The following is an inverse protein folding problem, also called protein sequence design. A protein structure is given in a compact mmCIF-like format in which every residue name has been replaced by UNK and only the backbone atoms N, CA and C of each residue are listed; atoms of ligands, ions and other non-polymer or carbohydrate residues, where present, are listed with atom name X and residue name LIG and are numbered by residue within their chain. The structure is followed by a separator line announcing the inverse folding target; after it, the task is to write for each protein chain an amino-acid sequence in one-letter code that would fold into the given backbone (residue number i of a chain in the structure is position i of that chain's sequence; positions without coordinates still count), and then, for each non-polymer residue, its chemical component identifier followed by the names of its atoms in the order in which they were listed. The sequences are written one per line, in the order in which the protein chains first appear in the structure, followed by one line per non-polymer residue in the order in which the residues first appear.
data_IF_623518895772
#
_entry.id   IF_623518895772
#
_cell.length_a   1.000
_cell.length_b   1.000
_cell.length_c   1.000
_cell.angle_alpha   90.00
_cell.angle_beta   90.00
_cell.angle_gamma   90.00
#
_symmetry.space_group_name_H-M   'P 1'
#
loop_
_entity.id
_entity.type
_entity.pdbx_description
1 polymer ?
#
# COMPACT_ATOMS: atom_id res chain seq x y z
N UNK A 1 -24.23 47.52 -52.75
CA UNK A 1 -23.78 45.96 -51.68
C UNK A 1 -22.84 45.66 -51.14
N UNK A 2 -22.50 45.82 -49.51
CA UNK A 2 -21.44 45.34 -49.20
C UNK A 2 -21.05 43.94 -49.09
N UNK A 3 -19.61 43.58 -49.73
CA UNK A 3 -19.49 42.13 -49.38
C UNK A 3 -19.28 42.21 -47.73
N UNK A 4 -19.76 41.20 -46.91
CA UNK A 4 -19.02 40.67 -45.96
C UNK A 4 -17.66 39.89 -46.22
N UNK A 5 -16.64 39.66 -45.74
CA UNK A 5 -15.90 38.61 -45.95
C UNK A 5 -15.69 37.95 -44.64
N UNK A 6 -16.27 36.90 -44.15
CA UNK A 6 -16.46 36.19 -43.46
C UNK A 6 -14.93 35.44 -43.01
N UNK A 7 -14.74 35.89 -42.13
CA UNK A 7 -13.40 35.29 -41.18
C UNK A 7 -13.13 33.99 -40.91
N UNK A 8 -13.26 33.04 -41.28
CA UNK A 8 -13.23 31.38 -40.57
C UNK A 8 -11.86 31.20 -39.67
N UNK A 9 -12.01 31.91 -38.76
CA UNK A 9 -10.89 31.26 -37.54
C UNK A 9 -11.26 29.88 -37.38
N UNK A 10 -10.09 29.10 -38.12
CA UNK A 10 -9.67 27.71 -37.95
C UNK A 10 -8.78 27.74 -36.48
N UNK A 11 -9.52 27.51 -35.11
CA UNK A 11 -8.99 27.24 -33.99
C UNK A 11 -8.25 25.49 -34.36
N UNK A 12 -6.87 25.59 -34.35
CA UNK A 12 -6.03 24.73 -35.00
C UNK A 12 -5.99 23.71 -33.40
N UNK A 13 -6.40 22.99 -32.75
CA UNK A 13 -6.27 21.76 -31.68
C UNK A 13 -4.84 21.35 -31.84
N UNK A 14 -3.73 22.52 -30.77
CA UNK A 14 -2.45 22.29 -30.27
C UNK A 14 -2.32 20.76 -30.48
N UNK A 15 -2.73 19.94 -31.24
CA UNK A 15 -1.65 18.39 -31.45
C UNK A 15 -0.30 18.73 -31.02
N UNK A 16 0.60 18.00 -29.56
CA UNK A 16 1.75 18.50 -29.95
C UNK A 16 2.39 17.23 -30.56
N UNK A 17 3.09 17.56 -31.63
CA UNK A 17 3.29 16.37 -32.63
C UNK A 17 4.49 15.38 -32.42
N UNK A 18 4.69 15.50 -30.79
CA UNK A 18 5.64 14.52 -30.45
C UNK A 18 4.95 13.10 -30.07
N UNK A 19 5.14 12.09 -30.85
CA UNK A 19 5.04 11.14 -30.92
C UNK A 19 4.77 10.54 -29.23
N UNK A 20 3.83 9.44 -28.61
CA UNK A 20 3.21 9.16 -27.26
C UNK A 20 4.93 8.49 -26.58
N UNK A 21 4.84 8.63 -25.55
CA UNK A 21 6.06 8.27 -24.83
C UNK A 21 5.53 6.57 -24.25
N UNK A 22 6.01 5.55 -24.53
CA UNK A 22 6.26 4.13 -24.18
C UNK A 22 7.30 3.61 -23.49
N UNK A 23 6.45 2.95 -22.12
CA UNK A 23 7.43 2.47 -20.76
C UNK A 23 6.04 1.60 -19.99
N UNK A 24 7.26 1.26 -18.83
CA UNK A 24 6.02 0.38 -18.05
C UNK A 24 6.82 0.77 -16.38
N UNK A 25 5.69 -0.30 -16.16
CA UNK A 25 6.37 0.08 -14.22
C UNK A 25 6.11 -1.49 -13.85
N UNK A 26 7.18 -2.19 -13.12
CA UNK A 26 7.14 -3.83 -13.12
C UNK A 26 7.30 -3.18 -11.06
N UNK A 27 6.65 -4.24 -10.05
CA UNK A 27 6.12 -3.86 -8.90
C UNK A 27 6.78 -5.11 -8.28
N UNK A 28 7.63 -4.85 -7.81
CA UNK A 28 7.99 -6.58 -7.14
C UNK A 28 7.60 -6.38 -5.69
N UNK A 29 7.64 -7.51 -4.40
CA UNK A 29 7.28 -7.93 -3.47
C UNK A 29 8.10 -8.82 -2.94
N UNK A 30 9.70 -8.34 -2.80
CA UNK A 30 10.81 -9.40 -2.78
C UNK A 30 11.22 -9.84 -4.23
N UNK A 31 11.43 -11.21 -4.30
CA UNK A 31 11.76 -11.84 -5.38
C UNK A 31 9.98 -11.72 -6.44
N UNK A 32 9.46 -11.94 -5.75
CA UNK A 32 7.76 -11.78 -6.44
C UNK A 32 7.72 -10.69 -7.39
N UNK A 33 6.95 -11.10 -8.28
CA UNK A 33 6.42 -10.00 -9.60
C UNK A 33 4.79 -9.81 -8.89
N UNK A 34 4.49 -8.35 -8.40
CA UNK A 34 2.68 -9.09 -7.99
C UNK A 34 2.41 -8.08 -8.60
N UNK A 35 3.04 -6.77 -9.66
CA UNK A 35 2.09 -6.29 -10.76
C UNK A 35 3.35 -6.01 -11.88
N UNK A 36 2.62 -5.28 -13.45
CA UNK A 36 2.85 -4.60 -14.19
C UNK A 36 2.15 -4.22 -14.75
N UNK A 37 2.62 -2.83 -15.46
CA UNK A 37 1.55 -1.71 -15.96
C UNK A 37 2.52 -1.61 -17.72
N UNK A 38 1.85 -1.36 -18.65
CA UNK A 38 2.67 -0.93 -19.78
C UNK A 38 1.58 0.32 -20.23
N UNK A 39 2.55 1.40 -20.14
CA UNK A 39 1.93 2.76 -20.15
C UNK A 39 2.44 3.24 -21.87
N UNK A 40 1.30 4.35 -22.54
CA UNK A 40 1.74 4.92 -23.23
C UNK A 40 1.11 6.52 -23.25
N UNK A 41 1.93 7.41 -23.16
CA UNK A 41 1.83 8.61 -22.38
C UNK A 41 1.81 10.28 -23.45
N UNK A 42 0.94 10.94 -23.71
CA UNK A 42 1.10 11.55 -24.39
C UNK A 42 1.08 13.26 -23.83
N UNK A 43 0.78 14.30 -24.44
CA UNK A 43 0.57 15.62 -23.54
C UNK A 43 -1.23 15.50 -22.82
N UNK A 44 -2.02 15.17 -23.59
CA UNK A 44 -3.31 15.45 -23.82
C UNK A 44 -3.98 13.75 -23.05
N UNK A 45 -2.95 12.74 -22.99
CA UNK A 45 -3.71 11.62 -22.62
C UNK A 45 -2.92 10.33 -22.02
N UNK A 46 -3.09 9.72 -20.85
CA UNK A 46 -2.55 8.32 -20.83
C UNK A 46 -3.48 6.97 -20.90
N UNK A 47 -2.88 6.02 -21.60
CA UNK A 47 -3.35 4.73 -21.72
C UNK A 47 -2.64 3.97 -21.05
N UNK A 48 -3.32 3.01 -20.39
CA UNK A 48 -2.17 2.10 -19.64
C UNK A 48 -2.81 0.23 -19.05
N UNK A 49 -2.32 -0.52 -19.55
CA UNK A 49 -2.85 -1.86 -19.80
C UNK A 49 -1.94 -2.38 -18.31
N UNK A 50 -2.38 -2.81 -17.18
CA UNK A 50 -1.88 -2.96 -16.18
C UNK A 50 -2.67 -4.62 -15.70
N UNK A 51 -1.98 -5.22 -14.38
CA UNK A 51 -2.51 -6.40 -14.11
C UNK A 51 -1.41 -6.47 -12.62
N UNK A 52 -2.49 -6.70 -11.96
CA UNK A 52 -1.93 -7.14 -10.35
C UNK A 52 -2.68 -8.36 -9.97
N UNK A 53 -2.39 -9.13 -9.21
CA UNK A 53 -2.33 -10.19 -8.55
C UNK A 53 -2.67 -10.19 -6.60
N UNK A 54 -3.01 -9.20 -6.30
CA UNK A 54 -3.29 -9.39 -5.00
C UNK A 54 -4.33 -8.01 -4.79
N UNK A 55 -6.25 -8.41 -4.07
CA UNK A 55 -5.59 -9.77 -3.64
C UNK A 55 -6.40 -10.80 -4.20
N UNK A 56 -6.20 -10.31 -5.60
CA UNK A 56 -6.89 -11.66 -6.44
C UNK A 56 -6.23 -10.80 -8.01
N UNK A 57 -6.18 -11.69 -9.34
CA UNK A 57 -5.71 -11.61 -10.39
C UNK A 57 -6.97 -10.20 -11.09
N UNK A 58 -6.28 -8.83 -11.42
CA UNK A 58 -7.06 -8.32 -11.33
C UNK A 58 -6.21 -7.99 -13.36
N UNK A 59 -6.94 -7.53 -13.92
CA UNK A 59 -6.52 -6.81 -15.39
C UNK A 59 -7.19 -5.06 -15.11
N UNK A 60 -6.42 -4.30 -16.13
CA UNK A 60 -7.03 -2.96 -16.59
C UNK A 60 -6.73 -2.52 -17.59
N UNK A 61 -7.40 -2.18 -18.31
CA UNK A 61 -7.17 -1.27 -19.54
C UNK A 61 -7.59 -0.20 -18.46
N UNK A 62 -6.99 1.18 -18.94
CA UNK A 62 -7.35 2.83 -18.58
C UNK A 62 -6.89 3.63 -18.96
N UNK A 63 -7.68 4.52 -19.45
CA UNK A 63 -7.63 5.88 -20.03
C UNK A 63 -7.99 6.68 -19.33
N UNK A 64 -6.91 8.08 -19.67
CA UNK A 64 -6.99 8.87 -18.76
C UNK A 64 -7.05 10.61 -19.72
N UNK A 65 -7.84 11.05 -19.16
CA UNK A 65 -7.70 12.86 -20.41
C UNK A 65 -7.29 13.67 -19.79
N UNK A 66 -6.07 14.18 -19.73
CA UNK A 66 -5.25 15.43 -18.93
C UNK A 66 -4.98 16.72 -19.63
N UNK A 67 -5.31 18.02 -18.71
CA UNK A 67 -5.43 19.05 -18.96
C UNK A 67 -4.19 19.40 -19.16
N UNK A 68 -3.68 21.00 -19.92
CA UNK A 68 -2.41 21.57 -20.17
C UNK A 68 -1.64 21.83 -18.88
N UNK A 69 -2.05 21.16 -17.88
CA UNK A 69 -1.55 21.18 -16.39
C UNK A 69 -0.71 19.80 -15.87
N UNK A 70 -1.52 18.58 -16.85
CA UNK A 70 -1.10 17.13 -16.51
C UNK A 70 -2.17 16.71 -15.63
N UNK A 71 -3.47 17.27 -15.51
CA UNK A 71 -4.08 16.62 -14.21
C UNK A 71 -5.24 15.78 -14.66
N UNK A 72 -5.76 14.76 -14.04
CA UNK A 72 -6.57 14.40 -14.47
C UNK A 72 -8.10 14.73 -14.54
N UNK A 73 -9.02 14.88 -16.09
CA UNK A 73 -10.07 15.08 -16.09
C UNK A 73 -10.73 14.34 -16.22
N UNK A 74 -11.01 13.15 -16.95
CA UNK A 74 -11.98 12.35 -17.47
C UNK A 74 -10.93 10.69 -16.98
N UNK A 75 -11.08 10.04 -16.72
CA UNK A 75 -10.99 8.30 -16.74
C UNK A 75 -12.03 7.74 -17.12
N UNK A 76 -11.65 6.95 -17.80
CA UNK A 76 -12.53 5.32 -18.04
C UNK A 76 -11.46 4.38 -17.80
N UNK A 77 -11.98 3.03 -17.28
CA UNK A 77 -11.17 1.89 -16.14
C UNK A 77 -12.16 0.62 -16.69
N UNK A 78 -11.65 -0.32 -17.71
CA UNK A 78 -12.27 -1.62 -17.79
C UNK A 78 -11.21 -2.11 -16.60
N UNK A 79 -12.00 -3.24 -15.70
CA UNK A 79 -11.57 -4.03 -14.51
C UNK A 79 -11.94 -5.35 -15.20
N UNK A 80 -10.95 -6.32 -15.19
CA UNK A 80 -11.40 -7.70 -15.53
C UNK A 80 -11.01 -9.11 -14.23
N UNK A 81 -11.67 -9.45 -13.61
CA UNK A 81 -11.07 -10.42 -12.38
C UNK A 81 -11.58 -12.11 -12.88
N UNK A 82 -10.40 -12.40 -13.79
CA UNK A 82 -10.94 -14.01 -14.46
C UNK A 82 -11.49 -14.39 -13.30
N UNK A 83 -10.58 -14.75 -12.30
CA UNK A 83 -10.94 -15.83 -11.06
C UNK A 83 -11.62 -15.00 -9.73
N UNK A 84 -12.72 -14.28 -10.49
CA UNK A 84 -13.47 -13.73 -9.55
C UNK A 84 -14.55 -14.78 -9.30
N UNK A 85 -14.93 -14.67 -7.73
CA UNK A 85 -16.03 -15.76 -7.50
C UNK A 85 -17.51 -15.72 -7.88
N UNK A 86 -17.91 -14.21 -7.54
CA UNK A 86 -19.17 -13.71 -7.96
C UNK A 86 -18.59 -12.71 -9.28
N UNK A 87 -20.04 -13.72 -10.24
CA UNK A 87 -20.70 -12.96 -11.51
C UNK A 87 -20.70 -11.58 -12.09
N UNK A 88 -20.53 -10.65 -10.83
CA UNK A 88 -20.51 -9.47 -10.94
C UNK A 88 -19.43 -8.80 -10.78
N UNK A 89 -18.51 -9.50 -9.87
CA UNK A 89 -16.78 -9.08 -9.85
C UNK A 89 -15.61 -9.31 -11.25
N UNK A 90 -16.66 -10.36 -12.04
CA UNK A 90 -15.87 -10.59 -12.71
C UNK A 90 -15.13 -9.11 -14.12
N UNK A 91 -16.32 -8.60 -14.03
CA UNK A 91 -16.11 -7.50 -15.30
C UNK A 91 -16.78 -5.96 -14.74
N UNK A 92 -15.93 -5.47 -14.58
CA UNK A 92 -16.56 -3.64 -14.41
C UNK A 92 -16.21 -2.46 -15.43
N UNK A 93 -17.01 -1.58 -15.65
CA UNK A 93 -16.69 -0.40 -16.24
C UNK A 93 -16.62 0.63 -15.38
N UNK A 94 -15.68 1.66 -15.43
CA UNK A 94 -15.54 2.66 -14.23
C UNK A 94 -15.04 3.66 -14.96
N UNK A 95 -16.06 5.10 -14.82
CA UNK A 95 -15.77 6.06 -15.40
C UNK A 95 -15.49 7.71 -14.11
N UNK A 96 -14.74 8.06 -14.40
CA UNK A 96 -14.80 10.00 -13.22
C UNK A 96 -14.77 10.66 -13.67
N UNK A 97 -15.12 11.36 -13.88
CA UNK A 97 -15.25 13.08 -14.09
C UNK A 97 -14.81 14.08 -13.03
N UNK A 98 -13.79 14.33 -12.87
CA UNK A 98 -12.82 15.51 -11.94
C UNK A 98 -12.86 16.96 -12.68
N UNK A 99 -13.65 17.59 -12.35
CA UNK A 99 -14.19 18.81 -12.72
C UNK A 99 -13.04 19.86 -11.07
N UNK A 100 -12.40 20.89 -11.51
CA UNK A 100 -12.26 21.93 -9.94
C UNK A 100 -13.02 21.64 -8.72
N UNK A 101 -14.34 21.84 -8.98
CA UNK A 101 -15.32 21.72 -7.57
C UNK A 101 -15.90 20.16 -7.22
N UNK A 102 -15.55 19.25 -8.18
CA UNK A 102 -16.13 17.82 -8.08
C UNK A 102 -15.33 16.53 -8.67
N UNK A 103 -15.63 15.90 -8.13
CA UNK A 103 -15.43 14.44 -8.55
C UNK A 103 -16.63 13.61 -8.74
N UNK A 104 -17.13 13.15 -10.11
CA UNK A 104 -18.18 12.09 -10.18
C UNK A 104 -17.35 10.74 -10.68
N UNK A 105 -18.27 9.84 -10.24
CA UNK A 105 -17.45 8.09 -10.47
C UNK A 105 -19.21 7.68 -11.08
N UNK A 106 -18.94 6.70 -12.17
CA UNK A 106 -20.04 5.83 -12.47
C UNK A 106 -19.30 4.27 -12.51
N UNK A 107 -19.97 3.37 -11.75
CA UNK A 107 -19.34 2.07 -12.04
C UNK A 107 -20.19 1.53 -12.47
N UNK A 108 -20.65 0.39 -13.29
CA UNK A 108 -20.75 -0.63 -14.38
C UNK A 108 -20.63 -1.88 -14.04
N UNK A 109 -21.35 -2.82 -13.73
CA UNK A 109 -21.17 -4.35 -13.70
C UNK A 109 -22.23 -5.10 -14.05
N UNK A 110 -22.48 -6.11 -14.18
CA UNK A 110 -23.55 -6.99 -13.88
C UNK A 110 -24.59 -7.04 -13.05
N UNK A 111 -24.40 -6.53 -12.17
CA UNK A 111 -25.29 -5.71 -11.05
C UNK A 111 -25.86 -4.44 -10.86
N UNK A 112 -25.57 -3.95 -12.18
CA UNK A 112 -25.99 -2.42 -12.67
C UNK A 112 -25.47 -0.99 -12.38
N UNK A 113 -25.92 -0.16 -12.66
CA UNK A 113 -24.99 0.76 -12.68
C UNK A 113 -24.93 1.75 -11.28
N UNK A 114 -23.85 2.46 -10.70
CA UNK A 114 -23.98 2.59 -9.31
C UNK A 114 -22.99 4.51 -9.40
N UNK A 115 -23.56 5.35 -9.04
CA UNK A 115 -22.90 6.55 -9.29
C UNK A 115 -22.73 7.16 -7.71
N UNK A 116 -21.33 7.78 -7.69
CA UNK A 116 -21.25 8.26 -6.48
C UNK A 116 -20.53 9.78 -7.01
N UNK A 117 -20.63 10.64 -6.00
CA UNK A 117 -20.27 11.94 -6.65
C UNK A 117 -19.71 12.78 -4.74
N UNK A 118 -18.73 13.73 -5.32
CA UNK A 118 -17.90 14.39 -4.06
C UNK A 118 -17.24 15.53 -4.48
N UNK A 119 -17.74 16.74 -3.30
CA UNK A 119 -17.11 18.18 -3.80
C UNK A 119 -15.64 18.10 -3.23
N UNK A 120 -15.19 18.66 -3.81
CA UNK A 120 -13.59 19.08 -3.84
C UNK A 120 -13.05 20.24 -3.01
N UNK A 121 -13.93 21.00 -3.57
CA UNK A 121 -13.64 22.12 -2.91
C UNK A 121 -12.71 22.89 -3.43
N UNK A 122 -12.28 23.42 -4.76
CA UNK A 122 -10.55 23.13 -5.85
C UNK A 122 -9.65 22.29 -5.12
N UNK A 123 -9.60 21.48 -4.32
CA UNK A 123 -8.53 20.37 -4.21
C UNK A 123 -8.30 19.94 -5.58
N UNK A 124 -6.72 19.05 -5.39
CA UNK A 124 -6.52 18.61 -6.52
C UNK A 124 -6.87 16.82 -6.09
N UNK A 125 -7.70 16.57 -6.92
CA UNK A 125 -7.95 15.19 -6.75
C UNK A 125 -7.19 14.40 -7.37
N UNK A 126 -7.12 13.08 -7.06
CA UNK A 126 -6.45 11.95 -7.85
C UNK A 126 -7.48 10.54 -7.92
N UNK A 127 -7.44 9.88 -8.49
CA UNK A 127 -7.60 8.69 -8.28
C UNK A 127 -6.92 7.55 -8.14
N UNK A 128 -6.88 6.93 -7.01
CA UNK A 128 -6.34 5.85 -5.68
C UNK A 128 -6.56 4.88 -6.62
N UNK A 129 -5.40 4.47 -7.51
CA UNK A 129 -5.52 2.43 -7.94
C UNK A 129 -4.50 1.79 -7.64
N UNK A 130 -5.08 1.04 -6.54
CA UNK A 130 -4.06 0.14 -6.12
C UNK A 130 -3.05 -0.43 -7.43
N UNK A 131 -1.84 -0.61 -6.79
CA UNK A 131 -0.43 -1.03 -7.89
C UNK A 131 -0.69 -0.62 -9.06
N UNK A 132 -1.38 0.56 -9.36
CA UNK A 132 -0.85 1.18 -10.60
C UNK A 132 -0.18 2.88 -10.54
N UNK A 133 0.88 2.69 -11.26
CA UNK A 133 2.03 3.72 -10.79
C UNK A 133 2.39 4.73 -11.90
N UNK A 134 1.64 4.73 -13.12
CA UNK A 134 1.47 5.79 -13.80
C UNK A 134 0.85 6.61 -13.23
N UNK A 135 -0.14 6.47 -12.53
CA UNK A 135 -0.90 7.55 -11.63
C UNK A 135 -0.43 8.22 -10.35
N UNK A 136 0.03 7.64 -9.72
CA UNK A 136 0.97 7.84 -8.51
C UNK A 136 2.22 8.58 -9.46
N UNK A 137 2.81 8.21 -10.67
CA UNK A 137 3.44 9.35 -11.57
C UNK A 137 2.97 10.45 -11.85
N UNK A 138 1.82 10.78 -12.02
CA UNK A 138 0.61 11.77 -12.15
C UNK A 138 0.70 12.70 -11.41
N UNK A 139 0.03 11.96 -9.99
CA UNK A 139 -0.26 12.67 -9.15
C UNK A 139 1.46 13.27 -8.32
N UNK A 140 2.42 13.00 -8.32
CA UNK A 140 3.63 13.52 -7.88
C UNK A 140 3.57 14.65 -9.11
N UNK A 141 3.99 14.59 -10.22
CA UNK A 141 4.03 15.48 -11.25
C UNK A 141 3.42 16.62 -11.31
N UNK A 142 2.00 16.70 -10.58
CA UNK A 142 0.91 17.47 -10.59
C UNK A 142 1.33 17.88 -8.94
N UNK A 143 2.08 17.44 -8.20
CA UNK A 143 1.65 18.35 -6.84
C UNK A 143 3.45 18.97 -6.67
N UNK A 144 4.42 18.35 -7.47
CA UNK A 144 5.80 18.83 -7.64
C UNK A 144 5.78 20.03 -8.71
N UNK A 145 4.74 20.79 -9.37
CA UNK A 145 4.53 21.51 -10.17
C UNK A 145 3.68 22.96 -9.69
N UNK A 146 2.98 22.04 -8.51
CA UNK A 146 2.10 22.96 -7.09
C UNK A 146 3.46 23.99 -6.72
N UNK A 147 4.25 22.46 -5.98
CA UNK A 147 5.12 23.11 -5.19
C UNK A 147 6.21 24.23 -5.81
N UNK A 148 6.61 24.30 -7.22
CA UNK A 148 7.29 25.24 -7.73
C UNK A 148 6.17 26.58 -8.12
N UNK A 149 5.04 26.08 -8.21
CA UNK A 149 4.37 27.74 -8.72
C UNK A 149 4.31 28.17 -7.26
N UNK A 150 4.12 27.58 -5.87
CA UNK A 150 3.77 27.79 -5.04
C UNK A 150 5.00 28.63 -4.26
N UNK A 151 5.92 28.30 -4.93
CA UNK A 151 7.87 28.65 -3.78
C UNK A 151 7.81 27.67 -2.96
N UNK A 152 7.11 26.35 -2.64
CA UNK A 152 6.93 25.63 -1.64
C UNK A 152 8.17 25.52 -1.25
N UNK A 153 9.29 25.63 0.25
CA UNK A 153 10.22 24.92 0.61
C UNK A 153 10.40 23.58 0.17
N UNK A 154 11.67 23.23 0.60
CA UNK A 154 12.32 21.95 0.65
C UNK A 154 11.71 21.43 2.26
N UNK A 155 10.95 19.90 1.77
CA UNK A 155 10.36 19.43 2.84
C UNK A 155 9.05 19.87 3.25
N UNK A 156 7.76 20.92 2.44
CA UNK A 156 7.34 21.35 2.98
C UNK A 156 6.12 20.61 2.04
N UNK A 157 4.70 20.46 2.42
CA UNK A 157 3.62 19.38 2.13
C UNK A 157 2.96 19.91 0.85
N UNK A 158 2.52 18.89 -0.52
CA UNK A 158 1.70 19.78 -0.87
C UNK A 158 0.40 18.42 -1.31
N UNK A 159 -0.91 19.07 -0.66
CA UNK A 159 -1.57 17.68 -0.32
C UNK A 159 -2.83 18.08 -1.38
N UNK A 160 -2.98 16.60 -1.65
CA UNK A 160 -3.73 16.76 -2.65
C UNK A 160 -5.22 15.44 -1.89
N UNK A 161 -6.21 15.60 -2.77
CA UNK A 161 -7.58 14.16 -2.43
C UNK A 161 -7.24 13.02 -3.00
N UNK A 162 -7.64 12.05 -2.80
CA UNK A 162 -7.73 10.95 -3.23
C UNK A 162 -8.95 10.33 -3.56
N UNK A 163 -9.42 9.44 -4.47
CA UNK A 163 -10.42 8.42 -3.99
C UNK A 163 -10.44 7.02 -4.51
N UNK A 164 -11.13 6.52 -4.27
CA UNK A 164 -10.67 4.96 -4.56
C UNK A 164 -11.56 4.22 -5.64
N UNK A 165 -11.29 4.58 -7.01
CA UNK A 165 -12.55 4.59 -8.08
C UNK A 165 -13.20 2.86 -8.24
N UNK A 166 -12.03 2.20 -8.13
CA UNK A 166 -11.93 0.76 -8.01
C UNK A 166 -12.38 -0.08 -6.29
N UNK A 167 -13.32 0.82 -5.69
CA UNK A 167 -13.69 0.00 -4.69
C UNK A 167 -14.60 0.51 -3.94
N UNK A 168 -16.19 -0.71 -3.84
CA UNK A 168 -17.27 -0.38 -3.11
C UNK A 168 -17.23 0.34 -1.93
N UNK A 169 -16.74 1.31 -1.92
CA UNK A 169 -17.09 2.50 -0.71
C UNK A 169 -17.90 3.04 -0.45
N UNK A 170 -18.85 3.18 0.40
CA UNK A 170 -19.60 3.90 0.56
C UNK A 170 -19.33 5.71 0.73
N UNK A 171 -20.65 6.46 0.75
CA UNK A 171 -19.96 7.66 0.70
C UNK A 171 -19.20 8.60 1.91
N UNK A 172 -19.29 7.51 3.03
CA UNK A 172 -18.53 8.07 3.92
C UNK A 172 -16.96 8.22 4.13
N UNK A 173 -16.70 7.43 3.10
CA UNK A 173 -15.16 6.73 2.46
C UNK A 173 -14.22 7.45 1.43
N UNK A 174 -15.30 8.42 1.10
CA UNK A 174 -14.89 8.99 -0.44
C UNK A 174 -13.82 9.80 -0.85
N UNK A 175 -13.51 10.32 0.09
CA UNK A 175 -12.15 11.03 -0.17
C UNK A 175 -11.43 11.26 0.68
N UNK A 176 -10.15 10.83 0.65
CA UNK A 176 -9.33 10.94 1.45
C UNK A 176 -8.20 11.63 1.42
N UNK A 177 -6.82 12.07 2.10
CA UNK A 177 -5.82 12.78 1.73
C UNK A 177 -4.56 12.26 1.75
N UNK A 178 -3.90 12.68 0.90
CA UNK A 178 -2.34 12.41 0.64
C UNK A 178 -1.58 13.89 0.18
N UNK A 179 0.14 13.70 0.76
CA UNK A 179 0.91 14.43 1.03
C UNK A 179 1.63 13.87 0.46
N UNK A 180 2.48 14.91 -0.69
CA UNK A 180 3.78 14.71 -1.49
C UNK A 180 4.93 15.74 -0.70
N UNK A 181 5.36 15.52 -0.26
CA UNK A 181 7.01 15.89 0.47
C UNK A 181 7.93 16.27 -0.59
N UNK A 182 8.65 16.86 -1.08
CA UNK A 182 10.04 17.71 -1.95
C UNK A 182 10.41 17.40 -1.27
N UNK A 183 12.06 16.38 -1.39
CA UNK A 183 13.66 16.03 -0.36
C UNK A 183 14.07 16.34 -0.72
N UNK A 184 14.23 17.08 -2.15
CA UNK A 184 15.56 17.91 -3.06
C UNK A 184 15.76 16.15 -3.57
N UNK A 185 17.03 16.80 -4.56
CA UNK A 185 17.61 15.94 -5.30
C UNK A 185 17.02 14.95 -6.13
N UNK A 186 15.76 14.97 -6.93
CA UNK A 186 14.99 14.11 -7.23
C UNK A 186 14.23 13.24 -5.89
N UNK A 187 14.35 13.18 -5.08
CA UNK A 187 13.95 12.58 -4.06
C UNK A 187 12.33 13.36 -3.77
N UNK A 188 10.84 12.30 -3.59
CA UNK A 188 10.13 12.55 -3.03
C UNK A 188 9.52 11.23 -2.28
N UNK A 189 8.76 12.17 -0.96
CA UNK A 189 7.94 11.21 0.04
C UNK A 189 6.50 11.43 -0.37
N UNK A 190 5.92 10.63 -0.41
CA UNK A 190 4.78 10.03 -0.58
C UNK A 190 3.95 9.46 0.70
N UNK A 191 2.97 9.88 1.35
CA UNK A 191 1.78 9.34 2.18
C UNK A 191 0.44 9.65 1.89
N UNK A 192 -0.06 8.41 2.19
CA UNK A 192 -1.40 8.48 2.24
C UNK A 192 -1.52 8.23 3.28
N UNK A 193 -3.34 9.34 3.98
CA UNK A 193 -3.49 9.05 5.64
C UNK A 193 -4.48 7.78 5.41
N UNK A 194 -4.84 6.88 4.52
CA UNK A 194 -5.52 5.20 4.97
C UNK A 194 -4.92 4.28 3.71
N UNK A 195 -4.84 3.19 4.56
CA UNK A 195 -4.37 1.85 3.85
C UNK A 195 -2.81 1.52 3.17
N UNK A 196 -2.46 3.13 2.29
CA UNK A 196 -1.47 2.77 1.42
C UNK A 196 -0.41 3.05 2.38
N UNK A 197 0.19 3.77 3.47
CA UNK A 197 0.71 4.38 4.26
C UNK A 197 1.81 5.37 3.90
N UNK A 198 2.92 5.25 3.49
CA UNK A 198 4.11 6.09 3.42
C UNK A 198 5.10 5.57 2.10
N UNK A 199 5.56 6.26 1.13
CA UNK A 199 6.47 5.17 0.12
C UNK A 199 7.48 6.59 -0.47
N UNK A 200 9.12 5.80 -0.70
CA UNK A 200 9.54 7.17 -1.40
C UNK A 200 10.44 6.96 -2.98
N UNK A 201 9.93 7.99 -3.05
CA UNK A 201 9.92 8.16 -4.65
C UNK A 201 11.38 8.78 -5.27
N UNK A 202 11.80 8.25 -6.68
CA UNK A 202 13.04 8.77 -7.08
C UNK A 202 12.36 9.74 -8.58
N UNK A 203 12.58 10.83 -9.06
CA UNK A 203 11.84 10.88 -9.90
C UNK A 203 13.24 11.86 -10.98
N UNK A 204 13.23 11.81 -12.61
CA UNK A 204 13.83 12.55 -12.99
C UNK A 204 13.90 13.77 -13.20
N UNK A 205 14.94 14.76 -13.47
CA UNK A 205 14.69 15.95 -14.03
C UNK A 205 13.81 16.80 -14.24
N UNK A 206 12.88 15.90 -15.38
CA UNK A 206 11.24 16.43 -15.74
C UNK A 206 10.59 15.96 -14.52
N UNK A 207 10.48 14.87 -13.81
CA UNK A 207 9.50 14.88 -13.02
C UNK A 207 9.05 13.40 -13.08
N UNK A 208 9.49 12.61 -14.17
CA UNK A 208 8.64 11.20 -14.28
C UNK A 208 9.69 10.93 -13.13
N UNK A 209 8.71 8.96 -12.58
CA UNK A 209 8.94 8.86 -11.47
C UNK A 209 10.04 7.68 -12.50
N UNK A 210 10.73 7.22 -11.72
CA UNK A 210 12.25 6.04 -11.61
C UNK A 210 11.60 4.62 -11.14
N UNK A 211 11.45 5.29 -9.74
CA UNK A 211 11.28 4.12 -8.78
C UNK A 211 10.91 4.70 -7.63
N UNK A 212 9.87 3.14 -6.68
CA UNK A 212 9.18 3.89 -5.70
C UNK A 212 9.65 2.38 -4.83
N UNK A 213 9.27 2.95 -3.56
CA UNK A 213 9.98 2.26 -2.54
C UNK A 213 8.49 2.36 -1.17
N UNK A 214 8.16 0.92 -1.32
CA UNK A 214 7.04 1.10 -0.65
C UNK A 214 7.47 0.78 0.90
N UNK A 215 8.31 0.71 1.43
CA UNK A 215 8.73 -0.10 2.65
C UNK A 215 7.91 0.29 4.00
N UNK A 216 7.71 1.69 3.80
CA UNK A 216 6.74 2.21 4.82
C UNK A 216 5.45 2.35 4.43
N UNK A 217 4.86 1.80 4.11
CA UNK A 217 3.78 1.09 3.13
C UNK A 217 2.76 0.33 3.50
N UNK A 218 1.92 -0.09 3.16
CA UNK A 218 1.12 -1.67 3.36
C UNK A 218 1.47 -2.73 2.24
N UNK A 219 1.92 -1.97 1.17
CA UNK A 219 2.24 -3.12 -0.24
C UNK A 219 3.54 -3.42 0.17
N UNK A 220 4.36 -2.48 0.87
CA UNK A 220 5.93 -3.10 1.18
C UNK A 220 6.37 -3.86 -0.57
N UNK A 221 6.17 -3.11 -1.80
CA UNK A 221 6.36 -3.43 -2.93
C UNK A 221 7.51 -2.40 -3.28
N UNK A 222 8.69 -3.09 -3.89
CA UNK A 222 9.60 -2.00 -4.99
C UNK A 222 9.04 -1.67 -6.21
N UNK A 223 9.09 -0.64 -6.75
CA UNK A 223 8.82 -0.44 -7.61
C UNK A 223 10.05 0.04 -8.85
N UNK A 224 9.89 -0.51 -10.30
CA UNK A 224 11.12 0.27 -11.02
C UNK A 224 9.97 0.51 -12.59
N UNK A 225 10.58 2.01 -13.28
CA UNK A 225 10.07 2.10 -14.04
C UNK A 225 11.50 0.97 -15.28
N UNK A 226 10.62 1.03 -16.42
CA UNK A 226 11.52 0.28 -17.39
C UNK A 226 10.97 0.87 -18.93
N UNK A 227 12.37 0.78 -19.96
CA UNK A 227 11.65 1.19 -21.46
C UNK A 227 11.53 -0.06 -21.92
N UNK A 228 11.48 -1.42 -21.43
CA UNK A 228 10.80 -2.72 -21.72
C UNK A 228 9.37 -2.69 -21.55
N UNK A 229 8.78 -2.58 -22.41
CA UNK A 229 6.98 -3.02 -21.87
C UNK A 229 7.14 -4.21 -21.60
N UNK A 230 6.15 -4.66 -20.64
CA UNK A 230 5.79 -5.50 -20.03
C UNK A 230 4.26 -6.49 -21.26
N UNK A 231 4.92 -7.57 -21.16
CA UNK A 231 3.33 -8.14 -21.73
C UNK A 231 2.57 -8.98 -20.71
N UNK A 232 1.35 -7.78 -20.24
CA UNK A 232 0.61 -7.92 -19.23
C UNK A 232 -0.24 -9.13 -19.25
N UNK A 233 -0.72 -9.26 -20.35
CA UNK A 233 -1.69 -10.23 -21.05
C UNK A 233 -1.01 -11.59 -20.55
N UNK A 234 -0.16 -12.17 -20.92
CA UNK A 234 0.93 -12.94 -20.38
C UNK A 234 1.02 -13.22 -18.97
N UNK A 235 1.73 -11.85 -18.34
CA UNK A 235 1.65 -12.16 -17.14
C UNK A 235 0.65 -12.48 -16.38
N UNK A 236 -0.58 -11.46 -17.15
CA UNK A 236 -1.92 -11.82 -16.17
C UNK A 236 -1.97 -13.26 -16.41
N UNK A 237 -2.11 -14.13 -17.71
CA UNK A 237 -2.50 -15.65 -17.51
C UNK A 237 -1.72 -16.64 -16.87
N UNK A 238 -0.42 -16.28 -16.75
CA UNK A 238 0.47 -16.87 -15.45
C UNK A 238 0.28 -16.37 -14.04
N UNK A 239 -0.25 -15.21 -13.59
CA UNK A 239 -1.18 -15.11 -11.98
C UNK A 239 -2.05 -15.91 -12.43
N UNK A 240 -3.01 -16.34 -13.32
CA UNK A 240 -4.61 -16.78 -13.00
C UNK A 240 -4.47 -18.17 -13.06
N UNK A 241 -2.92 -18.64 -13.79
CA UNK A 241 -2.59 -20.22 -13.63
C UNK A 241 -2.67 -20.96 -12.59
N UNK A 242 -1.43 -19.75 -12.08
CA UNK A 242 -0.60 -19.78 -10.85
C UNK A 242 -1.84 -19.72 -9.46
N UNK A 243 -2.45 -19.20 -9.62
CA UNK A 243 -4.43 -18.87 -8.52
C UNK A 243 -4.94 -19.67 -8.57
N UNK A 244 -5.08 -20.54 -9.73
CA UNK A 244 -6.08 -22.12 -9.94
C UNK A 244 -5.03 -23.16 -9.51
N UNK A 245 -4.07 -23.14 -9.24
CA UNK A 245 -3.01 -24.42 -8.97
C UNK A 245 -3.04 -24.50 -7.55
N UNK A 246 -2.59 -23.20 -6.85
CA UNK A 246 -2.19 -22.91 -5.92
C UNK A 246 -3.56 -22.38 -4.72
N UNK A 247 -4.27 -22.22 -4.98
CA UNK A 247 -5.51 -21.52 -4.84
C UNK A 247 -5.00 -19.74 -4.61
N UNK A 248 -5.91 -18.62 -3.95
CA UNK A 248 -5.54 -17.36 -3.99
C UNK A 248 -4.14 -17.36 -3.02
N UNK A 249 -3.08 -16.94 -3.29
CA UNK A 249 -2.21 -16.20 -3.15
C UNK A 249 -2.43 -15.41 -2.15
N UNK A 250 -2.34 -15.82 -0.40
CA UNK A 250 -2.38 -14.28 0.24
C UNK A 250 -1.27 -14.07 0.39
N UNK A 251 -0.65 -12.64 0.68
CA UNK A 251 0.26 -12.38 0.60
C UNK A 251 0.55 -12.25 2.01
N UNK A 252 -0.28 -12.20 3.19
CA UNK A 252 0.76 -12.69 4.52
C UNK A 252 -0.89 -13.37 5.02
N UNK A 253 -0.36 -14.96 5.75
CA UNK A 253 -2.09 -15.22 5.75
C UNK A 253 -2.24 -15.43 7.92
N UNK A 254 -3.21 -15.12 7.80
CA UNK A 254 -3.20 -14.92 9.62
C UNK A 254 -3.21 -16.34 9.96
N UNK A 255 -3.14 -16.61 11.34
CA UNK A 255 -2.17 -17.50 11.99
C UNK A 255 -2.44 -17.48 14.00
N UNK A 256 -2.91 -18.27 14.28
CA UNK A 256 -3.21 -18.65 15.69
C UNK A 256 -1.90 -19.10 16.43
N UNK A 257 -1.35 -18.52 17.84
CA UNK A 257 -0.68 -19.41 18.71
C UNK A 257 -1.81 -19.51 20.31
N UNK A 258 -1.57 -20.76 20.86
CA UNK A 258 -2.39 -20.97 22.01
C UNK A 258 -1.40 -21.70 22.50
N UNK A 259 -1.53 -21.66 24.07
CA UNK A 259 -0.50 -22.00 25.11
C UNK A 259 -1.23 -22.25 26.38
N UNK A 260 -0.69 -22.29 27.29
CA UNK A 260 -1.15 -22.77 28.96
C UNK A 260 0.18 -22.82 29.82
N UNK A 261 0.34 -22.51 30.59
CA UNK A 261 1.51 -22.26 31.56
C UNK A 261 0.50 -22.16 33.25
N UNK A 262 0.93 -23.27 33.75
CA UNK A 262 0.14 -23.75 34.66
C UNK A 262 -1.34 -23.65 34.59
N UNK A 263 -2.08 -22.54 35.33
CA UNK A 263 -3.50 -22.36 34.91
C UNK A 263 -3.95 -21.22 33.79
N UNK A 264 -2.90 -20.25 33.47
CA UNK A 264 -2.86 -19.62 32.85
C UNK A 264 -2.86 -19.72 31.21
N UNK A 265 -3.98 -18.85 30.42
CA UNK A 265 -3.87 -19.32 29.59
C UNK A 265 -3.64 -18.25 28.25
N UNK A 266 -2.79 -18.26 27.04
CA UNK A 266 -2.23 -17.10 26.17
C UNK A 266 -2.81 -17.82 24.68
N UNK A 267 -3.29 -16.10 24.08
CA UNK A 267 -3.57 -16.97 22.98
C UNK A 267 -2.81 -15.19 22.00
N UNK A 268 -2.25 -15.64 20.82
CA UNK A 268 -1.69 -14.93 19.97
C UNK A 268 -2.58 -14.92 18.79
N UNK A 269 -2.66 -14.15 18.05
CA UNK A 269 -3.35 -13.60 16.47
C UNK A 269 -2.58 -12.68 16.18
N UNK A 270 -2.25 -13.16 14.45
CA UNK A 270 -1.35 -12.45 13.71
C UNK A 270 -1.56 -12.48 12.81
N UNK A 271 -0.97 -11.93 11.47
CA UNK A 271 -0.90 -12.69 10.17
C UNK A 271 0.80 -12.47 10.16
N UNK A 272 0.96 -13.66 9.02
CA UNK A 272 2.07 -14.64 8.75
C UNK A 272 2.71 -13.88 7.74
N UNK A 273 3.87 -12.61 7.37
CA UNK A 273 4.49 -12.32 6.47
C UNK A 273 5.38 -13.23 5.96
N UNK A 274 5.77 -12.93 4.51
CA UNK A 274 6.95 -14.19 4.38
C UNK A 274 8.18 -13.30 3.74
N UNK A 275 9.36 -13.84 4.38
CA UNK A 275 10.91 -13.24 3.58
C UNK A 275 10.45 -12.88 1.89
N UNK A 276 10.57 -14.07 1.65
CA UNK A 276 10.57 -13.49 0.15
C UNK A 276 11.83 -13.57 -0.48
N UNK A 277 13.12 -13.84 0.34
CA UNK A 277 14.33 -13.80 -0.23
C UNK A 277 14.79 -12.02 0.01
N UNK A 278 14.15 -11.18 1.05
CA UNK A 278 14.02 -10.00 1.61
C UNK A 278 15.11 -9.93 2.42
N UNK A 279 15.63 -8.92 2.69
CA UNK A 279 16.38 -8.68 4.04
C UNK A 279 15.51 -8.33 5.02
N UNK A 280 15.58 -8.73 6.14
CA UNK A 280 14.07 -8.51 7.38
C UNK A 280 14.67 -7.27 7.74
N UNK A 281 15.55 -7.24 8.99
CA UNK A 281 15.95 -6.05 9.68
C UNK A 281 16.31 -4.98 9.00
N UNK A 282 16.28 -3.76 8.92
CA UNK A 282 16.86 -2.66 8.67
C UNK A 282 16.88 -2.73 6.60
N UNK A 283 15.27 -3.58 6.40
CA UNK A 283 14.88 -3.61 5.25
C UNK A 283 13.45 -3.86 5.16
N UNK A 284 12.57 -4.96 5.45
CA UNK A 284 11.54 -4.92 5.33
C UNK A 284 10.60 -4.39 7.01
N UNK A 285 11.38 -4.66 8.12
CA UNK A 285 11.52 -4.25 9.54
C UNK A 285 12.59 -3.15 9.67
N UNK A 286 12.00 -1.71 9.19
CA UNK A 286 13.03 -0.53 9.67
C UNK A 286 13.26 0.02 10.93
N UNK A 287 14.78 -0.15 11.14
CA UNK A 287 15.10 0.31 12.16
C UNK A 287 14.85 1.73 12.65
N UNK A 288 14.44 1.67 13.98
CA UNK A 288 14.11 3.13 15.16
C UNK A 288 11.91 3.21 14.51
N UNK A 289 12.18 2.45 13.97
CA UNK A 289 10.25 2.32 13.74
C UNK A 289 9.72 1.23 14.39
N UNK A 290 8.58 1.77 14.88
CA UNK A 290 7.31 1.03 15.26
C UNK A 290 6.38 -0.17 14.53
N UNK A 291 6.71 -1.37 14.55
CA UNK A 291 6.32 -2.24 13.50
C UNK A 291 5.42 -3.10 13.47
N UNK A 292 4.26 -3.53 13.66
CA UNK A 292 3.09 -4.45 13.75
C UNK A 292 3.27 -5.56 14.58
N UNK A 293 4.86 -6.19 14.62
CA UNK A 293 5.31 -7.83 14.52
C UNK A 293 3.98 -8.65 13.84
N UNK A 294 3.80 -8.32 12.89
CA UNK A 294 3.61 -9.29 11.90
C UNK A 294 2.88 -8.39 10.52
N UNK A 295 1.79 -8.52 9.90
CA UNK A 295 1.28 -8.11 8.75
C UNK A 295 -0.72 -7.63 9.06
N UNK A 296 -0.96 -6.97 8.00
CA UNK A 296 -2.33 -6.70 8.26
C UNK A 296 -2.85 -5.97 9.90
N UNK A 297 -3.34 -6.42 10.62
CA UNK A 297 -3.76 -5.86 11.83
C UNK A 297 -3.14 -6.17 12.63
N UNK A 298 -2.77 -5.40 13.92
CA UNK A 298 -1.43 -5.33 14.67
C UNK A 298 -1.68 -6.43 15.67
N UNK A 299 -0.63 -7.86 15.80
CA UNK A 299 -0.64 -8.64 16.45
C UNK A 299 -1.43 -8.49 17.87
N UNK A 300 -2.41 -9.36 18.11
CA UNK A 300 -3.29 -9.45 19.24
C UNK A 300 -2.60 -10.64 20.32
N UNK A 301 -2.42 -9.91 21.60
CA UNK A 301 -1.95 -11.04 22.50
C UNK A 301 -2.88 -10.44 23.38
N UNK A 302 -3.30 -12.07 24.05
CA UNK A 302 -4.05 -11.90 25.32
C UNK A 302 -3.70 -13.07 26.13
N UNK A 303 -3.38 -12.75 27.34
CA UNK A 303 -3.72 -13.56 28.77
C UNK A 303 -4.61 -13.30 29.83
N UNK A 304 -4.52 -14.66 30.16
CA UNK A 304 -6.01 -14.66 31.20
C UNK A 304 -5.50 -14.43 32.78
N UNK A 305 -4.37 -14.53 33.15
CA UNK A 305 -3.70 -14.12 34.27
C UNK A 305 -2.75 -12.96 34.50
N UNK A 306 -2.64 -12.20 35.56
CA UNK A 306 -2.05 -11.00 35.13
C UNK A 306 -0.23 -11.91 35.18
N UNK A 307 0.65 -11.45 34.48
CA UNK A 307 2.09 -11.89 33.88
C UNK A 307 3.40 -10.76 34.27
N UNK A 308 4.02 -11.45 34.29
CA UNK A 308 5.77 -10.67 33.55
C UNK A 308 6.59 -11.06 32.54
N UNK A 309 6.15 -10.44 31.42
CA UNK A 309 6.89 -10.58 30.32
C UNK A 309 8.04 -9.85 30.08
N UNK A 310 9.15 -10.79 30.13
CA UNK A 310 11.02 -9.84 29.90
C UNK A 310 10.74 -8.91 30.68
N UNK A 311 10.01 -8.72 32.28
CA UNK A 311 10.42 -7.88 33.23
C UNK A 311 8.76 -6.81 33.18
N UNK A 312 8.47 -6.56 32.38
CA UNK A 312 7.23 -5.77 32.02
C UNK A 312 5.87 -6.61 33.02
N UNK A 313 5.40 -6.08 34.39
CA UNK A 313 4.23 -6.48 34.43
C UNK A 313 2.63 -5.92 33.57
N UNK A 314 2.61 -7.26 33.11
CA UNK A 314 0.93 -7.11 32.33
C UNK A 314 -0.05 -7.49 32.94
N UNK A 315 -1.07 -7.14 33.25
CA UNK A 315 -2.59 -7.63 33.74
C UNK A 315 -2.59 -8.53 32.71
N UNK A 316 -4.03 -9.48 33.52
CA UNK A 316 -5.11 -10.23 32.73
C UNK A 316 -5.47 -9.49 31.53
N UNK A 317 -5.72 -9.46 30.54
CA UNK A 317 -6.43 -8.96 29.63
C UNK A 317 -6.08 -8.90 27.75
N UNK A 318 -6.29 -8.26 27.13
CA UNK A 318 -6.35 -8.42 25.40
C UNK A 318 -5.29 -6.94 25.09
N UNK A 319 -4.21 -7.27 24.80
CA UNK A 319 -3.38 -6.34 24.25
C UNK A 319 -2.87 -6.25 22.48
N UNK A 320 -2.20 -5.42 21.68
CA UNK A 320 -1.09 -5.92 20.95
C UNK A 320 0.33 -5.47 21.21
N UNK A 321 0.93 -6.35 19.96
CA UNK A 321 2.69 -6.44 20.36
C UNK A 321 3.36 -5.79 19.30
N UNK A 322 3.74 -4.74 19.81
CA UNK A 322 4.57 -3.96 18.13
C UNK A 322 6.15 -4.27 19.25
N UNK A 323 6.81 -4.18 17.81
CA UNK A 323 8.78 -4.15 17.63
C UNK A 323 9.03 -3.04 16.97
N UNK A 324 10.53 -2.64 17.92
CA UNK A 324 10.57 -1.23 17.54
C UNK A 324 12.52 -2.25 17.11
N UNK A 325 13.03 -2.36 16.20
CA UNK A 325 14.25 -2.77 15.91
C UNK A 325 15.15 -1.33 16.19
N UNK A 326 16.33 -1.63 16.91
CA UNK A 326 17.27 -0.39 16.72
C UNK A 326 18.65 -1.12 16.61
N UNK A 327 19.92 -0.85 16.76
CA UNK A 327 21.09 -0.65 15.76
C UNK A 327 21.42 -2.09 16.95
N UNK A 328 21.62 -2.10 18.08
CA UNK A 328 22.22 -3.52 18.63
C UNK A 328 20.74 -3.76 19.93
N UNK A 329 19.96 -3.72 19.73
CA UNK A 329 18.46 -4.43 20.36
C UNK A 329 17.29 -4.47 19.82
N UNK A 330 16.18 -4.83 20.33
CA UNK A 330 15.08 -4.90 19.98
C UNK A 330 14.01 -4.55 21.18
N UNK A 331 13.41 -3.46 20.64
CA UNK A 331 12.22 -3.12 22.32
C UNK A 331 11.09 -4.32 21.62
N UNK A 332 10.20 -4.86 22.84
CA UNK A 332 8.68 -5.15 22.63
C UNK A 332 7.82 -4.36 22.83
N UNK A 333 7.14 -3.52 22.64
CA UNK A 333 5.81 -2.73 23.26
C UNK A 333 4.73 -3.84 23.36
N UNK A 334 4.53 -3.43 24.53
CA UNK A 334 2.78 -3.53 24.92
C UNK A 334 1.59 -2.39 25.01
N UNK A 335 1.22 -2.98 24.13
CA UNK A 335 0.06 -1.92 23.70
C UNK A 335 -1.65 -1.96 24.22
N UNK A 336 -2.02 -1.07 25.00
CA UNK A 336 -3.51 -1.16 25.40
C UNK A 336 -4.69 -1.28 24.34
N UNK A 337 -4.63 -0.66 23.31
CA UNK A 337 -5.22 -0.49 21.88
C UNK A 337 -5.01 -1.97 21.53
N UNK A 338 -6.39 -2.65 20.83
CA UNK A 338 -6.83 -3.64 20.17
C UNK A 338 -7.86 -3.81 18.99
N UNK A 339 -7.81 -4.47 18.11
CA UNK A 339 -8.34 -4.71 16.88
C UNK A 339 -7.93 -4.33 16.07
N UNK A 340 -6.79 -3.00 16.14
CA UNK A 340 -7.11 -1.99 14.94
C UNK A 340 -5.69 -2.61 14.00
N UNK A 341 -5.90 -1.70 13.26
CA UNK A 341 -4.91 -1.61 11.43
C UNK A 341 -3.22 -1.39 12.16
N UNK A 342 -2.69 -2.71 11.60
CA UNK A 342 -1.04 -2.73 12.49
C UNK A 342 0.01 -1.41 11.76
N UNK A 343 -1.03 0.07 10.97
CA UNK A 343 -0.23 1.35 11.13
C UNK A 343 -1.34 2.05 11.45
N UNK A 344 -2.06 1.55 12.60
CA UNK A 344 -2.78 2.78 13.59
C UNK A 344 -2.16 2.14 14.86
N UNK A 345 -0.83 2.83 14.96
CA UNK A 345 -0.11 2.80 16.03
C UNK A 345 -0.27 4.29 16.91
N UNK A 346 -0.96 4.18 18.50
CA UNK A 346 -1.14 5.47 19.32
C UNK A 346 -0.23 4.61 20.94
N UNK A 347 1.18 5.86 20.35
CA UNK A 347 2.13 5.25 21.65
C UNK A 347 1.72 5.86 22.92
N UNK A 348 0.54 6.74 22.88
CA UNK A 348 0.11 7.44 24.19
C UNK A 348 -1.06 5.77 24.86
N UNK A 349 -0.90 4.59 23.97
CA UNK A 349 -1.89 3.87 24.61
C UNK A 349 -0.81 2.57 24.99
N UNK A 350 0.77 2.72 24.87
CA UNK A 350 1.62 1.82 25.24
C UNK A 350 1.75 1.74 26.98
N UNK A 351 1.17 0.04 27.17
CA UNK A 351 1.29 -0.03 28.94
C UNK A 351 2.60 -0.31 29.46
N UNK A 352 3.84 -0.16 28.13
CA UNK A 352 5.35 -0.21 28.14
C UNK A 352 6.18 -0.91 27.52
N UNK A 353 7.25 -1.15 27.74
CA UNK A 353 8.17 -0.84 26.72
C UNK A 353 9.20 -2.06 27.82
N UNK A 354 9.98 -3.48 27.25
CA UNK A 354 10.85 -4.39 27.36
C UNK A 354 11.58 -4.85 26.17
N UNK A 355 12.92 -5.09 26.42
CA UNK A 355 13.75 -5.37 25.73
C UNK A 355 13.81 -7.18 25.43
N UNK A 356 13.72 -7.23 24.25
CA UNK A 356 14.23 -8.99 23.73
C UNK A 356 15.24 -9.31 23.69
N UNK A 357 15.79 -10.42 24.04
CA UNK A 357 16.49 -11.42 23.65
C UNK A 357 16.60 -11.57 21.80
N UNK A 358 17.99 -11.36 21.82
CA UNK A 358 18.11 -11.53 20.02
C UNK A 358 19.16 -12.73 19.66
N UNK A 359 18.76 -13.86 18.78
CA UNK A 359 19.12 -15.36 18.65
C UNK A 359 19.34 -15.34 17.31
N UNK A 360 19.65 -15.84 16.78
CA UNK A 360 20.54 -16.18 15.53
C UNK A 360 19.75 -17.84 15.49
N UNK A 361 18.79 -18.10 14.06
CA UNK A 361 18.08 -19.45 13.54
C UNK A 361 19.18 -20.05 12.65
N UNK A 362 19.93 -21.29 12.58
CA UNK A 362 20.59 -21.98 11.64
C UNK A 362 19.80 -22.05 10.54
N UNK A 363 18.36 -22.36 10.58
CA UNK A 363 17.85 -22.38 9.12
C UNK A 363 16.32 -21.36 8.81
N UNK A 364 16.71 -21.04 8.07
CA UNK A 364 15.69 -19.92 7.71
C UNK A 364 14.62 -19.68 7.46
N UNK A 365 13.57 -18.82 9.04
CA UNK A 365 12.40 -19.02 8.56
C UNK A 365 11.13 -18.34 7.81
N UNK A 366 11.12 -18.66 6.64
CA UNK A 366 10.32 -18.35 5.91
C UNK A 366 8.90 -17.76 6.29
N UNK A 367 8.11 -18.06 6.75
CA UNK A 367 6.97 -17.49 6.85
C UNK A 367 7.26 -16.91 8.87
N UNK A 368 6.67 -16.00 8.85
CA UNK A 368 6.82 -15.11 10.37
C UNK A 368 6.17 -16.12 11.45
N UNK A 369 6.70 -16.24 12.53
CA UNK A 369 5.86 -17.20 13.59
C UNK A 369 6.13 -16.74 14.39
N UNK A 370 5.27 -16.85 15.48
CA UNK A 370 5.13 -16.30 16.45
C UNK A 370 4.40 -17.37 17.30
N UNK A 371 5.66 -18.11 18.29
CA UNK A 371 5.15 -18.98 19.73
C UNK A 371 5.18 -18.91 20.77
N UNK A 372 4.65 -19.64 21.95
CA UNK A 372 4.45 -19.71 23.37
C UNK A 372 4.88 -21.19 24.09
N UNK A 373 6.15 -21.36 24.54
CA UNK A 373 6.61 -22.27 24.76
C UNK A 373 6.73 -22.73 26.37
N UNK A 374 5.92 -23.38 27.07
CA UNK A 374 5.99 -23.55 28.21
C UNK A 374 6.92 -24.38 29.03
N UNK A 375 7.52 -23.84 29.92
CA UNK A 375 8.78 -24.16 30.77
C UNK A 375 8.73 -25.00 31.97
N UNK A 376 7.52 -24.61 32.93
CA UNK A 376 7.34 -25.07 33.71
C UNK A 376 5.89 -24.52 33.85
N UNK A 377 5.07 -25.28 35.17
CA UNK A 377 3.57 -24.46 35.96
C UNK A 377 4.12 -22.71 35.92
N UNK A 378 5.13 -21.85 35.86
CA UNK A 378 4.98 -20.80 36.37
C UNK A 378 5.51 -19.78 35.18
N UNK A 379 6.66 -20.72 34.51
CA UNK A 379 7.21 -19.96 33.52
C UNK A 379 7.34 -20.49 31.96
N UNK A 380 7.61 -19.47 31.13
CA UNK A 380 7.34 -20.02 29.74
C UNK A 380 7.99 -18.80 28.92
N UNK A 381 8.25 -19.04 27.34
CA UNK A 381 8.79 -17.93 26.55
C UNK A 381 7.87 -17.83 25.39
N UNK A 382 7.94 -16.16 24.94
CA UNK A 382 7.45 -15.82 23.55
C UNK A 382 7.95 -15.98 22.87
N UNK A 383 8.44 -16.87 21.80
CA UNK A 383 9.25 -16.54 20.87
C UNK A 383 8.81 -15.74 19.17
N UNK A 384 9.39 -15.18 18.75
CA UNK A 384 9.25 -14.57 17.44
C UNK A 384 10.26 -14.94 16.52
N UNK A 385 10.04 -15.85 15.52
CA UNK A 385 11.13 -15.99 14.36
C UNK A 385 10.62 -15.81 12.92
N UNK A 386 11.49 -14.95 12.17
CA UNK A 386 11.38 -15.01 10.37
C UNK A 386 13.03 -14.84 10.32
N UNK A 387 13.23 -15.22 8.82
CA UNK A 387 14.53 -15.39 8.44
C UNK A 387 15.67 -15.83 9.05
N UNK A 388 16.37 -15.41 9.68
CA UNK A 388 17.89 -15.78 10.00
C UNK A 388 17.86 -15.55 11.95
N UNK A 389 16.79 -14.67 12.41
CA UNK A 389 16.27 -14.10 13.42
C UNK A 389 15.39 -14.55 14.77
N UNK A 390 15.54 -15.00 15.77
CA UNK A 390 14.53 -15.40 16.68
C UNK A 390 15.03 -13.85 17.75
N UNK A 391 13.40 -13.69 17.97
CA UNK A 391 13.49 -12.98 19.81
C UNK A 391 12.61 -13.69 20.24
N UNK A 392 13.26 -13.42 21.74
CA UNK A 392 12.28 -13.86 22.79
C UNK A 392 12.09 -12.79 24.25
N UNK A 393 11.04 -13.32 24.58
CA UNK A 393 10.61 -12.69 25.91
C UNK A 393 10.48 -13.96 27.21
N UNK A 394 11.13 -14.22 28.04
CA UNK A 394 10.68 -14.61 29.02
C UNK A 394 9.02 -14.48 29.95
N UNK A 395 8.63 -15.45 29.99
CA UNK A 395 6.74 -14.94 30.61
C UNK A 395 6.48 -15.74 32.15
N UNK A 396 6.94 -14.96 32.83
CA UNK A 396 6.61 -15.49 34.35
C UNK A 396 4.95 -15.34 34.87
N UNK A 397 4.38 -16.46 35.05
CA UNK A 397 2.48 -16.32 35.63
C UNK A 397 2.86 -15.62 37.12
N UNK A 398 2.04 -14.89 37.52
CA UNK A 398 2.14 -14.75 38.97
C UNK A 398 1.31 -14.88 39.84
#
# INVERSE_FOLDING_TARGET
MKRLLSLTLLLAACNDPRPPERYGFVAVLGRDTVSVERVERSSARLVTDGVDRFPFVRRRHSEFDLDADGKITHMVMDVRTPNARMPAERGRRITADMTRDMVRISIRDSAGVRDTSFRTGGAITVPHVSMMYSVIELEIAAALKRAAALGTATGERVEFRQFYPDRDVGPSFALHRGWVYPRGNGTVELRHDWLSGSGDVTVDSAGRMLTYSGKRSTYQVAVTRTALLPDVESIGDRFVAAELRTGRAQLSVRDTTRATIGAATFAVDYSRPLARGRRLIGDVIPFEFVWRTGANAATQFTTSAPITLAGLSVPAGTYTLWTVPRASRVDLVVNTQAGQWGTEYDKRRDLGRTTLRTDTVADTVEKFTIGITPIDAKRGTLSLSWGTFRWTAPIVVQ
#
